data_IF_114279296796
#
_entry.id   IF_114279296796
#
_cell.length_a   1.000
_cell.length_b   1.000
_cell.length_c   1.000
_cell.angle_alpha   90.00
_cell.angle_beta   90.00
_cell.angle_gamma   90.00
#
_symmetry.space_group_name_H-M   'P 1'
#
loop_
_entity.id
_entity.type
_entity.pdbx_description
1 polymer ?
#
# COMPACT_ATOMS: atom_id res chain seq x y z
N UNK A 1 -1.25 -1.37 0.24
CA UNK A 1 -1.69 -0.90 1.26
C UNK A 1 -0.65 -0.40 2.40
N UNK A 2 0.59 -1.84 2.50
CA UNK A 2 1.04 -2.33 3.65
C UNK A 2 2.40 -1.12 3.89
N UNK A 3 3.10 -0.64 2.62
CA UNK A 3 4.34 -0.19 2.28
C UNK A 3 3.73 1.73 2.78
N UNK A 4 2.33 1.86 2.70
CA UNK A 4 1.84 3.18 2.92
C UNK A 4 0.92 3.11 4.78
N UNK A 5 1.63 2.15 5.04
CA UNK A 5 1.13 1.63 6.53
C UNK A 5 -0.70 1.79 6.80
N UNK A 6 -1.37 1.89 5.41
CA UNK A 6 -2.57 1.76 5.64
C UNK A 6 -3.53 0.50 6.33
N UNK A 7 -4.86 0.82 7.04
CA UNK A 7 -5.62 -0.28 7.70
C UNK A 7 -6.47 -0.85 6.71
N UNK A 8 -7.44 -1.49 7.08
CA UNK A 8 -8.70 -2.14 6.63
C UNK A 8 -9.89 -1.15 5.56
N UNK A 9 -9.82 0.06 5.82
CA UNK A 9 -10.31 1.48 4.97
C UNK A 9 -9.72 1.11 3.39
N UNK A 10 -8.69 1.02 3.50
CA UNK A 10 -7.84 0.24 2.43
C UNK A 10 -7.89 -0.71 1.42
N UNK A 11 -8.67 -1.54 2.02
CA UNK A 11 -8.97 -2.96 1.52
C UNK A 11 -9.24 -3.37 0.15
N UNK A 12 -8.67 -3.90 -1.11
CA UNK A 12 -9.19 -3.74 -2.07
C UNK A 12 -9.73 -4.79 -1.98
N UNK A 13 -10.82 -6.22 -1.42
CA UNK A 13 -11.41 -6.92 -1.55
C UNK A 13 -11.66 -7.54 -0.43
N UNK A 14 -13.42 -8.08 -0.62
CA UNK A 14 -13.50 -8.40 0.83
C UNK A 14 -14.32 -9.76 0.00
N UNK A 15 -13.72 -10.98 0.06
CA UNK A 15 -14.25 -12.32 -0.24
C UNK A 15 -15.50 -12.24 0.01
N UNK A 16 -17.13 -12.78 -0.75
CA UNK A 16 -18.59 -13.21 -0.49
C UNK A 16 -19.31 -12.20 -0.47
N UNK A 17 -18.39 -10.57 -0.89
CA UNK A 17 -19.33 -9.30 -1.25
C UNK A 17 -19.57 -8.99 -2.22
N UNK A 18 -20.52 -8.31 -3.14
CA UNK A 18 -21.07 -7.71 -4.30
C UNK A 18 -20.32 -6.44 -4.70
N UNK A 19 -20.63 -5.79 -3.41
CA UNK A 19 -20.19 -3.99 -3.27
C UNK A 19 -19.27 -3.73 -2.77
N UNK A 20 -18.61 -2.51 -3.08
CA UNK A 20 -17.90 -2.09 -2.63
C UNK A 20 -16.20 -2.50 -2.73
N UNK A 21 -15.49 -3.38 -3.63
CA UNK A 21 -14.74 -4.09 -3.80
C UNK A 21 -14.25 -2.95 -4.68
N UNK A 22 -13.09 -3.15 -4.92
CA UNK A 22 -12.03 -2.69 -6.56
C UNK A 22 -11.99 -1.05 -6.38
N UNK A 23 -12.79 -1.03 -5.49
CA UNK A 23 -12.68 0.60 -5.50
C UNK A 23 -11.95 1.71 -4.89
N UNK A 24 -10.86 1.04 -3.83
CA UNK A 24 -9.70 1.86 -3.50
C UNK A 24 -8.81 2.44 -4.18
N UNK A 25 -8.07 3.73 -4.02
CA UNK A 25 -7.25 4.38 -4.44
C UNK A 25 -6.41 4.94 -3.68
N UNK A 26 -5.17 5.05 -3.75
CA UNK A 26 -3.38 6.09 -2.75
C UNK A 26 -4.42 7.77 -3.14
N UNK A 27 -4.37 8.31 -2.62
CA UNK A 27 -4.49 9.35 -2.25
C UNK A 27 -2.87 10.06 -3.39
N UNK A 28 -3.23 11.05 -4.12
CA UNK A 28 -2.25 12.09 -4.46
C UNK A 28 -1.05 12.57 -3.37
N UNK A 29 0.09 11.99 -3.74
CA UNK A 29 1.25 12.49 -2.91
C UNK A 29 1.45 11.58 -1.58
N UNK A 30 0.68 10.23 -1.56
CA UNK A 30 0.88 9.18 -0.86
C UNK A 30 1.93 8.59 -0.39
N UNK A 31 2.93 8.83 -2.28
CA UNK A 31 4.21 8.41 -2.14
C UNK A 31 5.46 9.05 -2.09
N UNK A 32 6.07 9.02 -0.87
CA UNK A 32 6.28 10.28 -0.36
C UNK A 32 8.01 9.12 -0.70
N UNK A 33 9.38 10.27 -0.89
CA UNK A 33 10.41 10.32 -0.82
C UNK A 33 10.92 9.46 -0.14
N UNK A 34 10.45 9.73 1.46
CA UNK A 34 10.67 8.79 2.61
C UNK A 34 10.13 7.41 2.51
N UNK A 35 9.39 6.88 2.00
CA UNK A 35 8.72 5.78 1.84
C UNK A 35 9.52 5.21 0.50
N UNK A 36 9.89 5.32 -0.70
CA UNK A 36 10.91 5.16 -1.16
C UNK A 36 12.25 4.61 -0.64
N UNK A 37 12.72 5.52 -0.08
CA UNK A 37 14.20 5.52 0.70
C UNK A 37 14.12 4.06 1.35
N UNK A 38 13.00 4.11 2.39
CA UNK A 38 12.95 3.08 3.40
C UNK A 38 12.90 1.38 2.85
N UNK A 39 12.10 1.75 1.51
CA UNK A 39 11.56 0.31 0.60
C UNK A 39 13.02 0.12 -0.21
N UNK A 40 13.77 0.91 -0.44
CA UNK A 40 15.39 1.12 -1.01
C UNK A 40 16.21 0.17 -0.21
N UNK A 41 16.60 0.76 1.37
CA UNK A 41 16.99 0.27 1.98
C UNK A 41 16.78 -1.13 2.47
N UNK A 42 15.85 -1.76 2.18
CA UNK A 42 15.22 -3.06 2.30
C UNK A 42 15.82 -3.80 1.77
N UNK A 43 15.59 -3.20 0.38
CA UNK A 43 16.60 -4.30 -0.55
C UNK A 43 17.65 -4.38 -0.89
N UNK A 44 17.95 -3.37 -0.46
CA UNK A 44 19.98 -3.59 0.07
C UNK A 44 20.28 -4.23 0.85
N UNK A 45 20.04 -4.28 2.23
CA UNK A 45 19.73 -4.83 3.59
C UNK A 45 19.56 -6.59 3.17
N UNK A 46 18.39 -6.68 2.20
CA UNK A 46 18.30 -8.29 1.98
C UNK A 46 18.09 -8.71 0.63
N UNK A 47 19.07 -8.01 -0.01
CA UNK A 47 19.98 -8.24 -1.66
C UNK A 47 19.36 -8.61 -2.50
N UNK A 48 17.98 -7.57 -2.57
CA UNK A 48 16.48 -8.04 -4.00
C UNK A 48 16.76 -7.51 -4.99
#
# INVERSE_FOLDING_TARGET
QDVLGLGSEARMNIPGTTEGNWSWRFSEGATTEAIAARLRELVHCYGR
#
